data_IF_788646194453
#
_entry.id   IF_788646194453
#
_cell.length_a   1.000
_cell.length_b   1.000
_cell.length_c   1.000
_cell.angle_alpha   90.00
_cell.angle_beta   90.00
_cell.angle_gamma   90.00
#
_symmetry.space_group_name_H-M   'P 1'
#
loop_
_entity.id
_entity.type
_entity.pdbx_description
1 polymer ?
#
# COMPACT_ATOMS: atom_id res chain seq x y z
N UNK A 1 11.66 -27.64 2.95
CA UNK A 1 11.96 -26.98 3.25
C UNK A 1 11.95 -26.15 2.56
N UNK A 2 11.26 -26.58 1.13
CA UNK A 2 11.57 -25.33 0.26
C UNK A 2 11.22 -24.01 0.88
N UNK A 3 9.98 -23.96 1.42
CA UNK A 3 9.50 -22.69 1.77
C UNK A 3 10.34 -21.33 3.31
N UNK A 4 11.24 -22.94 3.57
CA UNK A 4 12.21 -21.84 4.39
C UNK A 4 13.41 -21.13 3.96
N UNK A 5 13.32 -21.75 2.66
CA UNK A 5 14.31 -20.93 1.96
C UNK A 5 14.05 -20.11 1.07
N UNK A 6 12.74 -19.41 1.34
CA UNK A 6 11.81 -18.03 0.52
C UNK A 6 12.21 -16.96 1.78
N UNK A 7 12.31 -15.81 0.96
CA UNK A 7 12.43 -14.86 2.18
C UNK A 7 11.29 -13.80 1.74
N UNK A 8 10.52 -13.41 2.82
CA UNK A 8 9.72 -12.60 2.45
C UNK A 8 9.16 -11.58 3.38
N UNK A 9 8.70 -10.11 3.22
CA UNK A 9 8.50 -9.66 4.27
C UNK A 9 7.19 -9.61 4.86
N UNK A 10 7.18 -10.09 5.93
CA UNK A 10 5.87 -10.65 6.47
C UNK A 10 5.00 -9.73 6.66
N UNK A 11 5.30 -8.18 7.22
CA UNK A 11 4.59 -6.87 7.20
C UNK A 11 4.09 -6.80 5.94
N UNK A 12 5.00 -6.28 5.05
CA UNK A 12 4.92 -5.43 3.66
C UNK A 12 3.44 -5.81 3.56
N UNK A 13 2.70 -6.55 3.48
CA UNK A 13 1.39 -6.98 2.88
C UNK A 13 0.27 -5.80 3.62
N UNK A 14 0.30 -5.80 4.80
CA UNK A 14 -0.51 -4.82 5.88
C UNK A 14 0.25 -3.40 5.59
N UNK A 15 1.60 -3.23 5.29
CA UNK A 15 2.26 -2.04 5.03
C UNK A 15 1.51 -1.14 3.88
N UNK A 16 1.48 -2.13 2.55
CA UNK A 16 1.00 -1.32 1.38
C UNK A 16 -0.56 -1.03 1.74
N UNK A 17 -1.24 -1.95 2.23
CA UNK A 17 -3.03 -1.73 2.55
C UNK A 17 -2.94 -0.19 3.49
N UNK A 18 -1.75 -0.08 4.33
CA UNK A 18 -2.20 0.99 5.40
C UNK A 18 -1.70 2.41 4.55
N UNK A 19 -0.87 2.09 3.22
CA UNK A 19 -0.33 3.82 2.45
C UNK A 19 -1.42 3.54 1.68
N UNK A 20 -2.09 2.97 1.28
CA UNK A 20 -3.37 3.40 0.14
C UNK A 20 -4.52 3.56 1.20
N UNK A 21 -4.92 3.19 2.70
CA UNK A 21 -5.65 4.04 3.49
C UNK A 21 -5.04 5.19 3.37
N UNK A 22 -3.71 5.55 3.54
CA UNK A 22 -3.51 7.02 4.25
C UNK A 22 -3.84 7.97 2.86
N UNK A 23 -4.16 7.43 2.12
CA UNK A 23 -4.35 8.56 0.70
C UNK A 23 -5.94 8.35 0.39
N UNK A 24 -6.64 7.67 1.02
CA UNK A 24 -8.08 7.41 1.11
C UNK A 24 -8.32 6.88 -0.63
N UNK A 25 -7.43 5.93 -0.85
CA UNK A 25 -8.06 5.37 -2.31
C UNK A 25 -8.19 4.15 -2.28
N UNK A 26 -8.96 3.81 -3.68
CA UNK A 26 -9.47 2.55 -3.91
C UNK A 26 -7.92 1.55 -4.40
N UNK A 27 -7.95 0.18 -4.72
CA UNK A 27 -7.28 -0.56 -5.12
C UNK A 27 -6.88 0.56 -6.91
N UNK A 28 -7.87 0.16 -7.16
CA UNK A 28 -7.73 0.95 -8.63
C UNK A 28 -6.94 2.55 -8.48
N UNK A 29 -7.39 3.20 -7.42
CA UNK A 29 -6.84 4.94 -7.91
C UNK A 29 -5.58 4.81 -7.01
N UNK A 30 -5.37 3.59 -6.65
CA UNK A 30 -3.86 3.54 -5.95
C UNK A 30 -2.93 2.95 -7.08
N UNK A 31 -3.32 2.20 -8.15
CA UNK A 31 -2.39 2.19 -9.32
C UNK A 31 -2.35 3.06 -10.16
N UNK A 32 -3.19 4.07 -10.08
CA UNK A 32 -3.29 5.19 -10.53
C UNK A 32 -1.92 6.00 -10.53
N UNK A 33 -2.20 6.28 -9.14
CA UNK A 33 -1.57 6.81 -8.04
C UNK A 33 0.10 6.32 -8.12
N UNK A 34 0.13 5.22 -8.73
CA UNK A 34 1.65 4.87 -8.33
C UNK A 34 1.92 4.57 -9.96
N UNK A 35 1.47 5.35 -10.81
CA UNK A 35 2.03 5.83 -12.46
C UNK A 35 1.88 4.26 -12.95
N UNK A 36 1.77 3.10 -12.62
CA UNK A 36 1.05 1.55 -12.38
C UNK A 36 0.11 1.25 -13.53
N UNK A 37 -1.05 2.04 -14.23
CA UNK A 37 -1.63 1.58 -14.92
C UNK A 37 -1.59 0.89 -16.54
N UNK A 38 -0.52 0.68 -16.76
CA UNK A 38 -0.30 -0.15 -17.93
C UNK A 38 0.67 -1.32 -17.28
N UNK A 39 0.91 -1.82 -16.57
CA UNK A 39 1.52 -2.60 -15.43
C UNK A 39 0.96 -3.70 -14.75
N UNK A 40 -0.11 -2.89 -13.70
CA UNK A 40 -1.13 -3.43 -12.97
C UNK A 40 -2.12 -3.25 -12.82
N UNK A 41 -2.98 -4.44 -12.65
CA UNK A 41 -4.71 -4.96 -12.87
C UNK A 41 -4.72 -4.75 -11.21
N UNK A 42 -6.04 -4.32 -10.50
CA UNK A 42 -6.32 -4.58 -9.34
C UNK A 42 -6.05 -5.62 -8.90
N UNK A 43 -6.63 -6.89 -9.62
CA UNK A 43 -6.44 -8.29 -9.07
C UNK A 43 -4.62 -8.44 -8.39
N UNK A 44 -4.31 -7.83 -8.90
CA UNK A 44 -2.88 -8.24 -8.77
C UNK A 44 -2.33 -7.41 -7.47
N UNK A 45 -3.18 -6.05 -7.66
CA UNK A 45 -2.78 -5.31 -6.41
C UNK A 45 -3.53 -6.20 -5.49
N UNK A 46 -4.50 -6.97 -5.38
CA UNK A 46 -5.06 -7.41 -4.37
C UNK A 46 -4.05 -8.39 -3.88
N UNK A 47 -3.50 -8.72 -4.46
CA UNK A 47 -2.65 -10.63 -4.50
C UNK A 47 -1.46 -9.92 -3.66
N UNK A 48 -1.02 -8.64 -3.48
CA UNK A 48 0.25 -8.33 -3.37
C UNK A 48 -0.55 -8.07 -1.60
N UNK A 49 -1.45 -7.29 -1.55
CA UNK A 49 -1.83 -6.23 -0.32
C UNK A 49 -2.36 -7.18 0.30
N UNK A 50 -2.90 -8.67 -0.16
CA UNK A 50 -3.09 -10.27 0.64
C UNK A 50 -2.14 -10.62 1.18
N UNK A 51 -1.07 -10.86 0.44
CA UNK A 51 0.51 -11.31 0.97
C UNK A 51 0.41 -12.54 -0.07
N UNK A 52 -0.77 -12.79 -0.95
CA UNK A 52 -0.46 -14.20 -1.99
C UNK A 52 1.30 -14.18 -2.42
N UNK A 53 1.35 -12.64 -3.13
CA UNK A 53 2.75 -12.89 -3.83
C UNK A 53 3.41 -11.70 -3.12
N UNK A 54 4.78 -11.41 -3.37
CA UNK A 54 5.15 -10.45 -3.18
C UNK A 54 5.60 -9.46 -4.19
N UNK A 55 5.51 -8.01 -4.25
CA UNK A 55 5.35 -7.31 -5.89
C UNK A 55 6.86 -7.07 -5.98
N UNK A 56 6.90 -7.10 -7.49
CA UNK A 56 8.23 -7.06 -7.61
C UNK A 56 9.13 -5.20 -7.35
N UNK A 57 10.09 -5.83 -7.68
CA UNK A 57 10.91 -4.45 -6.92
C UNK A 57 10.50 -3.14 -7.29
N UNK A 58 10.42 -3.17 -8.09
CA UNK A 58 9.71 -1.54 -9.02
C UNK A 58 8.71 -1.25 -8.87
N UNK A 59 7.49 -2.03 -8.33
CA UNK A 59 6.59 -2.01 -7.80
C UNK A 59 6.77 -1.31 -6.33
N UNK A 60 8.06 -2.00 -6.03
CA UNK A 60 7.96 -1.67 -4.30
C UNK A 60 8.49 -0.38 -4.38
N UNK A 61 9.44 0.43 -5.29
CA UNK A 61 10.17 1.62 -5.27
C UNK A 61 9.20 2.41 -5.49
N UNK A 62 8.11 2.30 -6.50
CA UNK A 62 6.74 3.20 -6.61
C UNK A 62 5.90 3.48 -5.27
N UNK A 63 5.60 2.70 -4.59
CA UNK A 63 4.98 2.47 -3.29
C UNK A 63 6.21 3.82 -2.38
N UNK A 64 7.61 3.38 -2.14
CA UNK A 64 8.15 4.27 -1.71
C UNK A 64 8.54 5.48 -1.97
N UNK A 65 8.92 5.90 -3.32
CA UNK A 65 8.44 7.04 -3.52
C UNK A 65 7.41 8.03 -3.85
N UNK A 66 6.31 7.19 -3.69
CA UNK A 66 4.68 7.75 -3.87
C UNK A 66 4.84 8.23 -2.07
N UNK A 67 5.28 7.96 -1.16
CA UNK A 67 5.13 8.29 -0.17
C UNK A 67 6.18 8.83 0.77
N UNK A 68 7.37 9.06 -0.31
CA UNK A 68 8.43 9.98 0.30
C UNK A 68 9.96 8.31 1.53
N UNK A 69 9.17 7.88 1.63
CA UNK A 69 9.85 6.78 2.49
C UNK A 69 10.99 5.93 1.70
N UNK A 70 11.96 5.20 2.41
CA UNK A 70 13.11 4.20 1.75
C UNK A 70 12.06 2.89 1.48
N UNK A 71 12.61 1.98 0.44
CA UNK A 71 12.21 0.96 0.18
C UNK A 71 11.97 0.07 1.51
N UNK A 72 13.72 0.54 2.03
CA UNK A 72 13.83 -0.61 3.73
C UNK A 72 12.53 -0.40 4.63
N UNK A 73 11.62 0.76 4.43
CA UNK A 73 10.87 0.91 5.57
C UNK A 73 9.48 -0.10 4.83
N UNK A 74 9.71 -0.57 3.49
CA UNK A 74 8.82 -1.26 3.23
C UNK A 74 9.18 -3.01 3.87
N UNK A 75 10.28 -3.28 2.93
CA UNK A 75 10.59 -4.49 3.52
C UNK A 75 11.30 -5.19 4.51
N UNK A 76 11.79 -4.08 5.61
CA UNK A 76 12.43 -4.46 7.20
C UNK A 76 11.43 -4.60 7.99
N UNK A 77 11.07 -5.61 8.54
CA UNK A 77 9.63 -6.30 9.61
C UNK A 77 9.95 -5.13 10.57
N UNK A 78 11.12 -5.15 11.09
CA UNK A 78 12.29 -4.19 12.12
C UNK A 78 11.19 -2.76 11.85
N UNK A 79 10.91 -2.21 11.21
CA UNK A 79 10.47 -1.20 10.71
C UNK A 79 9.16 -0.51 10.40
N UNK A 80 8.68 0.42 11.48
CA UNK A 80 7.82 0.86 11.12
C UNK A 80 7.58 1.91 10.01
N UNK A 81 5.81 2.21 9.42
CA UNK A 81 6.03 3.40 8.63
C UNK A 81 5.87 4.62 9.58
N UNK A 82 5.81 5.46 8.75
CA UNK A 82 6.28 6.51 9.76
C UNK A 82 4.51 7.05 10.58
N UNK A 83 4.68 7.30 11.67
CA UNK A 83 3.04 7.91 12.81
C UNK A 83 2.31 8.46 11.81
N UNK A 84 2.50 9.58 10.89
CA UNK A 84 2.15 10.12 10.25
C UNK A 84 0.86 9.43 9.13
N UNK A 85 1.95 8.54 8.82
CA UNK A 85 0.80 7.78 7.53
C UNK A 85 0.00 6.91 8.51
N UNK A 86 0.40 6.01 9.33
CA UNK A 86 -0.43 5.32 10.01
C UNK A 86 -2.06 6.31 10.81
N UNK A 87 -1.49 7.49 11.62
CA UNK A 87 -2.66 7.95 11.83
C UNK A 87 -3.82 8.12 10.51
N UNK A 88 -3.00 8.88 9.44
CA UNK A 88 -3.85 9.53 8.27
C UNK A 88 -4.70 8.06 8.00
N UNK A 89 -4.33 6.89 7.86
CA UNK A 89 -4.48 5.68 7.56
C UNK A 89 -6.20 5.29 8.40
N UNK A 90 -6.17 5.74 9.49
CA UNK A 90 -7.08 5.43 10.46
C UNK A 90 -7.90 6.74 10.05
N UNK A 91 -7.42 8.00 9.93
CA UNK A 91 -7.97 9.50 9.76
C UNK A 91 -9.07 9.47 8.24
N UNK A 92 -8.37 8.35 7.50
CA UNK A 92 -8.95 8.40 6.24
C UNK A 92 -9.82 7.66 5.52
N UNK A 93 -10.14 6.00 6.76
CA UNK A 93 -10.87 5.46 7.11
C UNK A 93 -12.48 5.71 7.32
N UNK A 94 -12.17 6.56 8.56
CA UNK A 94 -13.27 7.17 8.87
C UNK A 94 -13.65 8.11 8.28
N UNK A 95 -12.97 9.31 7.10
CA UNK A 95 -13.54 10.25 7.05
C UNK A 95 -13.55 9.22 5.66
N UNK A 96 -13.23 8.47 4.97
CA UNK A 96 -14.30 8.31 3.77
C UNK A 96 -15.76 7.89 4.27
N UNK A 97 -15.87 6.90 5.40
CA UNK A 97 -16.96 6.22 5.31
C UNK A 97 -17.67 7.72 5.73
N UNK A 98 -17.42 8.59 6.15
CA UNK A 98 -18.29 9.75 6.28
C UNK A 98 -18.26 10.71 5.53
N UNK A 99 -17.19 11.00 4.24
CA UNK A 99 -17.44 11.90 3.62
C UNK A 99 -17.75 11.58 2.35
N UNK A 100 -18.86 9.98 1.96
CA UNK A 100 -18.66 9.07 1.18
C UNK A 100 -19.63 10.02 0.48
N UNK A 101 -20.24 10.92 0.74
CA UNK A 101 -21.53 11.89 0.07
C UNK A 101 -20.76 13.08 -0.13
N UNK A 102 -20.38 13.43 0.83
CA UNK A 102 -19.91 14.55 0.02
C UNK A 102 -18.42 15.28 -0.40
N UNK A 103 -17.82 13.86 -0.51
CA UNK A 103 -16.64 14.26 -1.69
C UNK A 103 -17.27 14.74 -2.79
N UNK A 104 -18.31 14.04 -3.39
CA UNK A 104 -18.74 14.54 -4.41
C UNK A 104 -18.75 16.14 -5.04
N UNK A 105 -19.50 16.79 -3.62
CA UNK A 105 -19.52 18.19 -3.54
C UNK A 105 -18.52 18.72 -4.03
N UNK A 106 -18.04 18.83 -3.72
CA UNK A 106 -17.06 20.04 -4.11
C UNK A 106 -16.31 19.80 -5.05
#
# INVERSE_FOLDING_TARGET
MGAASRLRSSRLPEKLQLIRKSFGLSQNEMISRLGLTAELIREELSVFERGVRQPPALVLLRYARCVGISTDVLLDDEMDLPAKLLKAAQGSAVRNKAASGRKRRQ
#
